data_IF_387583888685
#
_entry.id   IF_387583888685
#
_cell.length_a   1.000
_cell.length_b   1.000
_cell.length_c   1.000
_cell.angle_alpha   90.00
_cell.angle_beta   90.00
_cell.angle_gamma   90.00
#
_symmetry.space_group_name_H-M   'P 1'
#
loop_
_entity.id
_entity.type
_entity.pdbx_description
1 polymer ?
#
# COMPACT_ATOMS: atom_id res chain seq x y z
N UNK A 1 27.11 20.02 0.33
CA UNK A 1 28.13 19.82 -0.19
C UNK A 1 28.71 18.17 -0.19
N UNK A 2 27.18 17.14 -0.06
CA UNK A 2 28.13 15.82 0.36
C UNK A 2 26.48 15.23 0.08
N UNK A 3 25.82 15.56 -1.37
CA UNK A 3 24.64 14.54 -1.67
C UNK A 3 25.23 13.39 -2.77
N UNK A 4 25.16 12.48 -1.79
CA UNK A 4 24.52 11.19 -2.70
C UNK A 4 25.10 10.81 -4.24
N UNK A 5 26.27 10.82 -4.11
CA UNK A 5 26.39 10.09 -5.27
C UNK A 5 26.70 8.38 -5.51
N UNK A 6 25.46 8.06 -5.20
CA UNK A 6 25.23 6.65 -4.76
C UNK A 6 24.30 6.05 -6.40
N UNK A 7 25.10 6.36 -7.37
CA UNK A 7 24.27 6.39 -8.48
C UNK A 7 25.48 5.74 -9.92
N UNK A 8 26.86 5.74 -9.81
CA UNK A 8 27.82 5.56 -10.67
C UNK A 8 28.45 3.85 -11.08
N UNK A 9 28.75 3.47 -9.47
CA UNK A 9 29.12 2.19 -9.38
C UNK A 9 28.64 0.56 -9.39
N UNK A 10 27.32 0.32 -9.94
CA UNK A 10 26.90 -0.85 -9.87
C UNK A 10 26.49 -0.82 -11.29
N UNK A 11 26.85 -0.36 -12.55
CA UNK A 11 26.41 -0.02 -14.20
C UNK A 11 26.42 -1.19 -14.48
N UNK A 12 26.42 -2.16 -13.91
CA UNK A 12 26.85 -3.62 -15.44
C UNK A 12 26.21 -5.05 -15.37
N UNK A 13 26.67 -5.87 -14.08
CA UNK A 13 26.23 -7.08 -13.73
C UNK A 13 24.61 -7.01 -13.46
N UNK A 14 24.27 -6.53 -12.71
CA UNK A 14 22.66 -6.31 -11.95
C UNK A 14 21.91 -5.97 -13.12
N UNK A 15 22.15 -4.90 -13.80
CA UNK A 15 21.29 -4.23 -14.62
C UNK A 15 21.03 -5.13 -16.23
N UNK A 16 21.72 -5.64 -15.95
CA UNK A 16 21.60 -6.56 -17.41
C UNK A 16 20.78 -7.62 -17.25
N UNK A 17 20.81 -8.17 -15.43
CA UNK A 17 19.51 -9.22 -15.42
C UNK A 17 18.11 -8.88 -15.18
N UNK A 18 18.36 -7.80 -14.70
CA UNK A 18 16.80 -7.03 -14.44
C UNK A 18 15.94 -6.38 -15.90
N UNK A 19 16.72 -6.05 -16.98
CA UNK A 19 15.96 -5.57 -17.96
C UNK A 19 15.18 -5.86 -18.81
N UNK A 20 15.41 -7.45 -18.57
CA UNK A 20 14.26 -8.19 -19.74
C UNK A 20 13.12 -8.16 -18.79
N UNK A 21 13.27 -8.54 -17.30
CA UNK A 21 12.13 -8.80 -16.47
C UNK A 21 11.39 -7.29 -16.40
N UNK A 22 12.22 -5.94 -16.39
CA UNK A 22 11.74 -4.73 -16.78
C UNK A 22 10.70 -5.25 -18.08
N UNK A 23 10.85 -5.04 -18.77
CA UNK A 23 10.70 -4.68 -20.38
C UNK A 23 9.05 -6.13 -20.34
N UNK A 24 9.48 -6.70 -19.57
CA UNK A 24 8.07 -8.11 -19.19
C UNK A 24 7.09 -7.30 -18.46
N UNK A 25 7.52 -6.58 -17.18
CA UNK A 25 6.50 -5.89 -16.40
C UNK A 25 6.09 -4.68 -16.76
N UNK A 26 6.64 -3.82 -17.97
CA UNK A 26 6.17 -2.81 -18.57
C UNK A 26 4.91 -3.20 -19.53
N UNK A 27 5.25 -4.19 -19.93
CA UNK A 27 4.02 -4.93 -21.00
C UNK A 27 2.75 -5.87 -20.26
N UNK A 28 3.12 -5.87 -18.66
CA UNK A 28 2.01 -6.46 -17.70
C UNK A 28 1.99 -8.02 -18.11
N UNK A 29 3.12 -8.52 -18.44
CA UNK A 29 3.12 -9.61 -18.90
C UNK A 29 3.17 -11.35 -17.69
N UNK A 30 3.29 -10.46 -16.18
CA UNK A 30 3.09 -11.10 -15.30
C UNK A 30 1.53 -11.36 -14.70
N UNK A 31 0.86 -10.61 -15.40
CA UNK A 31 -0.50 -10.67 -14.90
C UNK A 31 -0.84 -9.07 -14.25
N UNK A 32 -1.36 -8.52 -13.95
CA UNK A 32 -2.06 -7.48 -13.19
C UNK A 32 -2.79 -8.08 -11.77
N UNK A 33 -3.08 -7.17 -10.75
CA UNK A 33 -3.29 -6.87 -9.62
C UNK A 33 -4.68 -7.47 -9.21
N UNK A 34 -5.32 -8.56 -8.52
CA UNK A 34 -6.76 -8.78 -8.36
C UNK A 34 -7.35 -7.98 -7.52
N UNK A 35 -6.90 -7.54 -6.27
CA UNK A 35 -7.05 -6.25 -5.89
C UNK A 35 -8.23 -4.84 -6.71
N UNK A 36 -9.40 -4.74 -6.65
CA UNK A 36 -10.20 -3.99 -7.49
C UNK A 36 -9.55 -2.13 -7.46
N UNK A 37 -9.37 -2.25 -6.37
CA UNK A 37 -8.73 -0.57 -5.80
C UNK A 37 -7.22 -0.41 -6.07
N UNK A 38 -6.63 -1.63 -7.05
CA UNK A 38 -5.37 -1.08 -7.29
C UNK A 38 -5.52 -0.78 -8.40
N UNK A 39 -6.43 -0.56 -9.64
CA UNK A 39 -6.84 -0.33 -10.58
C UNK A 39 -6.07 -0.77 -11.74
N UNK A 40 -5.84 -2.29 -11.52
CA UNK A 40 -5.20 -3.41 -12.65
C UNK A 40 -3.86 -3.12 -12.71
N UNK A 41 -3.13 -2.26 -11.28
CA UNK A 41 -1.72 -2.47 -11.31
C UNK A 41 -0.99 -3.80 -11.73
N UNK A 42 0.41 -3.62 -12.72
CA UNK A 42 1.23 -4.77 -13.22
C UNK A 42 2.15 -5.65 -11.80
N UNK A 43 1.69 -6.85 -11.94
CA UNK A 43 2.22 -7.24 -11.17
C UNK A 43 4.16 -8.08 -11.28
N UNK A 44 4.66 -8.62 -10.35
CA UNK A 44 6.60 -8.95 -10.61
C UNK A 44 6.04 -10.69 -9.78
N UNK A 45 7.18 -11.56 -10.23
CA UNK A 45 7.03 -12.35 -9.72
C UNK A 45 7.79 -12.47 -8.35
N UNK A 46 7.61 -13.48 -7.69
CA UNK A 46 8.25 -13.25 -6.51
C UNK A 46 8.37 -14.92 -5.82
N UNK A 47 9.54 -15.34 -5.30
CA UNK A 47 9.61 -16.38 -4.23
C UNK A 47 9.29 -16.27 -3.01
N UNK A 48 8.39 -17.18 -2.57
CA UNK A 48 7.89 -17.14 -1.50
C UNK A 48 9.89 -17.71 -0.07
N UNK A 49 10.32 -18.18 -0.88
CA UNK A 49 11.75 -19.09 -0.32
C UNK A 49 13.00 -19.31 -1.66
N UNK A 50 13.92 -19.05 -1.19
CA UNK A 50 15.16 -19.37 -2.05
C UNK A 50 15.31 -21.26 -2.19
N UNK A 51 14.73 -21.49 -1.12
CA UNK A 51 15.02 -22.74 -1.47
C UNK A 51 14.42 -23.84 -3.01
N UNK A 52 14.51 -24.28 -3.70
CA UNK A 52 14.10 -24.82 -4.25
C UNK A 52 13.07 -25.89 -4.03
N UNK A 53 12.46 -26.62 -4.95
CA UNK A 53 10.91 -27.09 -4.47
C UNK A 53 10.01 -27.23 -3.62
N UNK A 54 10.50 -25.76 -2.43
CA UNK A 54 9.66 -25.97 -1.23
C UNK A 54 8.30 -25.29 -1.55
N UNK A 55 8.48 -23.97 -2.05
CA UNK A 55 6.90 -22.97 -2.43
C UNK A 55 7.14 -22.58 -4.25
N UNK A 56 6.16 -22.64 -4.84
CA UNK A 56 5.62 -21.83 -6.05
C UNK A 56 5.87 -20.71 -6.33
N UNK A 57 5.66 -20.23 -7.33
CA UNK A 57 6.07 -18.66 -7.87
C UNK A 57 5.11 -18.01 -6.97
N UNK A 58 4.93 -16.50 -6.72
CA UNK A 58 3.74 -15.63 -6.26
C UNK A 58 3.88 -14.84 -7.07
N UNK A 59 2.72 -13.65 -6.89
CA UNK A 59 3.24 -12.26 -7.90
C UNK A 59 2.98 -11.39 -6.66
N UNK A 60 4.02 -10.07 -6.87
CA UNK A 60 4.28 -8.84 -5.78
C UNK A 60 3.14 -8.12 -6.44
N UNK A 61 2.13 -7.13 -5.52
CA UNK A 61 2.02 -6.24 -5.76
C UNK A 61 2.58 -4.64 -5.73
N UNK A 62 3.32 -4.00 -6.24
CA UNK A 62 3.86 -2.86 -5.68
C UNK A 62 3.02 -1.88 -5.25
N UNK A 63 1.69 -1.97 -5.66
CA UNK A 63 0.71 -0.70 -5.43
C UNK A 63 -0.08 -1.17 -3.64
N UNK A 64 -0.41 -2.23 -3.61
CA UNK A 64 -0.74 -2.71 -2.35
C UNK A 64 0.06 -3.12 -1.27
N UNK A 65 1.58 -3.80 -1.60
CA UNK A 65 2.65 -4.42 -1.07
C UNK A 65 2.39 -5.56 -0.39
N UNK A 66 1.58 -6.60 -1.45
CA UNK A 66 1.00 -7.74 -0.98
C UNK A 66 0.80 -8.75 -1.95
N UNK A 67 0.94 -9.98 -1.29
CA UNK A 67 0.83 -11.47 -2.51
C UNK A 67 -0.08 -12.22 -3.28
N UNK A 68 0.13 -12.23 -4.56
CA UNK A 68 -0.91 -12.87 -4.78
C UNK A 68 -0.29 -14.44 -5.64
N UNK A 69 -1.95 -15.41 -5.90
CA UNK A 69 -1.24 -16.43 -6.56
C UNK A 69 -1.73 -15.91 -7.88
N UNK A 70 -0.65 -16.33 -8.71
CA UNK A 70 -0.74 -16.31 -10.57
C UNK A 70 -2.22 -17.25 -10.83
N UNK A 71 -2.88 -16.61 -11.51
CA UNK A 71 -3.90 -17.01 -12.24
C UNK A 71 -4.08 -18.35 -12.85
N UNK A 72 -3.83 -18.47 -13.54
CA UNK A 72 -2.86 -19.63 -14.75
C UNK A 72 -2.21 -20.96 -13.64
N UNK A 73 -3.04 -22.01 -13.61
CA UNK A 73 -2.15 -23.21 -13.29
C UNK A 73 -0.93 -23.65 -13.85
N UNK A 74 -0.50 -23.29 -15.03
CA UNK A 74 0.48 -23.60 -15.66
C UNK A 74 1.61 -22.60 -14.91
N UNK A 75 1.64 -21.03 -14.55
CA UNK A 75 2.40 -20.39 -13.77
C UNK A 75 2.78 -20.44 -12.31
N UNK A 76 1.31 -21.36 -11.73
CA UNK A 76 1.00 -21.69 -10.52
C UNK A 76 2.27 -22.90 -10.07
N UNK A 77 2.90 -23.69 -11.37
CA UNK A 77 3.45 -25.31 -11.67
C UNK A 77 5.16 -24.70 -11.14
N UNK A 78 5.55 -23.51 -11.38
CA UNK A 78 6.72 -22.75 -11.48
C UNK A 78 7.41 -22.71 -9.92
N UNK A 79 8.38 -23.08 -9.55
CA UNK A 79 9.03 -23.07 -8.60
C UNK A 79 9.17 -21.48 -8.29
N UNK A 80 9.24 -20.93 -7.61
CA UNK A 80 9.63 -19.60 -6.54
C UNK A 80 11.02 -19.27 -6.51
N UNK A 81 12.21 -20.73 -6.22
CA UNK A 81 13.31 -19.98 -6.19
C UNK A 81 14.14 -19.63 -7.08
N UNK A 82 13.06 -19.87 -8.52
CA UNK A 82 13.95 -18.91 -9.62
C UNK A 82 13.68 -17.45 -9.63
N UNK A 83 12.93 -17.36 -8.77
CA UNK A 83 13.25 -15.46 -9.01
C UNK A 83 13.29 -15.07 -7.62
N UNK A 84 13.46 -16.18 -6.39
CA UNK A 84 14.20 -15.83 -5.63
C UNK A 84 13.12 -15.11 -4.60
N UNK A 85 13.32 -14.44 -3.64
CA UNK A 85 12.51 -13.94 -2.66
C UNK A 85 12.63 -11.99 -2.07
N UNK A 86 13.83 -11.52 -2.97
CA UNK A 86 14.13 -10.11 -3.44
C UNK A 86 14.34 -9.49 -4.76
N UNK A 87 13.64 -10.20 -5.61
CA UNK A 87 13.65 -9.66 -6.36
C UNK A 87 12.83 -8.55 -6.60
N UNK A 88 11.67 -8.75 -6.50
CA UNK A 88 10.79 -6.97 -6.57
C UNK A 88 11.28 -5.93 -6.03
N UNK A 89 11.55 -6.07 -4.59
CA UNK A 89 12.52 -5.18 -4.29
C UNK A 89 13.78 -4.75 -4.71
N UNK A 90 14.45 -5.55 -4.80
CA UNK A 90 15.98 -4.80 -5.46
C UNK A 90 15.80 -4.16 -7.21
N UNK A 91 14.53 -4.25 -7.77
CA UNK A 91 14.19 -3.87 -9.19
C UNK A 91 13.38 -2.46 -8.19
N UNK A 92 13.11 -2.44 -7.86
CA UNK A 92 12.58 -0.99 -7.41
C UNK A 92 13.60 -0.12 -6.77
N UNK A 93 14.67 -1.01 -5.71
CA UNK A 93 15.68 -0.15 -5.27
C UNK A 93 16.30 0.49 -6.39
N UNK A 94 16.58 -0.06 -7.61
CA UNK A 94 17.23 0.14 -8.48
C UNK A 94 16.57 1.11 -9.63
N UNK A 95 15.13 1.15 -9.35
CA UNK A 95 14.17 2.16 -10.65
C UNK A 95 13.33 2.32 -9.91
N UNK A 96 13.89 3.29 -8.82
CA UNK A 96 12.50 4.40 -7.84
C UNK A 96 11.45 4.69 -8.69
N UNK A 97 11.52 5.35 -10.03
CA UNK A 97 10.82 6.14 -10.96
C UNK A 97 9.57 5.37 -11.31
N UNK A 98 9.56 3.97 -10.67
CA UNK A 98 8.67 2.83 -11.08
C UNK A 98 7.63 2.62 -9.85
N UNK A 99 7.88 2.48 -8.91
CA UNK A 99 7.26 2.81 -7.69
C UNK A 99 5.69 3.28 -8.01
N UNK A 100 4.75 2.87 -7.89
CA UNK A 100 3.96 3.20 -7.86
C UNK A 100 3.09 3.82 -6.88
N UNK A 101 2.10 5.46 -6.99
CA UNK A 101 1.97 5.89 -5.70
C UNK A 101 1.04 4.60 -4.79
N UNK A 102 0.80 4.70 -3.23
CA UNK A 102 -0.09 3.75 -2.51
C UNK A 102 -1.40 4.34 -2.75
N UNK A 103 -2.25 3.72 -2.79
CA UNK A 103 -3.85 3.65 -2.81
C UNK A 103 -3.98 3.86 -1.10
N UNK A 104 -4.74 5.05 -1.01
CA UNK A 104 -5.09 5.20 0.30
C UNK A 104 -6.57 4.57 0.05
N UNK A 105 -7.72 4.69 -0.73
CA UNK A 105 -8.58 4.27 -0.96
C UNK A 105 -8.66 2.78 -0.16
N UNK A 106 -10.14 2.20 0.93
CA UNK A 106 -10.52 1.32 1.28
C UNK A 106 -11.87 1.05 0.86
N UNK A 107 -11.93 -0.11 0.85
CA UNK A 107 -13.87 -0.69 -0.03
C UNK A 107 -14.27 -0.46 1.68
N UNK A 108 -15.11 0.08 1.31
CA UNK A 108 -16.75 0.87 2.53
C UNK A 108 -17.51 -0.08 2.23
N UNK A 109 -18.39 -1.39 2.85
CA UNK A 109 -18.94 -2.10 2.83
C UNK A 109 -20.30 -1.02 3.10
N UNK A 110 -21.20 -1.57 2.67
CA UNK A 110 -22.57 -0.22 2.83
C UNK A 110 -23.65 -1.55 2.72
N UNK A 111 -24.96 -1.13 3.42
CA UNK A 111 -26.25 -1.97 2.76
C UNK A 111 -27.32 -0.93 3.10
N UNK A 112 -27.69 -0.97 1.96
CA UNK A 112 -29.08 -0.15 1.72
C UNK A 112 -28.25 2.02 1.62
N UNK A 113 -26.87 1.63 1.61
CA UNK A 113 -26.32 2.98 1.36
C UNK A 113 -25.48 3.66 2.90
N UNK A 114 -26.51 2.55 3.95
CA UNK A 114 -25.46 2.79 5.49
C UNK A 114 -24.46 1.55 5.48
N UNK A 115 -23.39 2.36 6.00
CA UNK A 115 -22.47 2.25 6.51
C UNK A 115 -22.68 0.87 7.67
N UNK A 116 -21.75 -0.46 7.46
CA UNK A 116 -22.17 -1.24 8.46
C UNK A 116 -21.55 -0.57 9.87
N UNK A 117 -22.23 -0.79 11.10
CA UNK A 117 -21.87 -0.06 12.42
C UNK A 117 -20.44 -0.14 12.78
N UNK A 118 -20.33 -1.46 13.25
CA UNK A 118 -18.73 -2.08 13.61
C UNK A 118 -17.56 -1.17 12.79
N UNK A 119 -17.70 -1.65 11.57
CA UNK A 119 -16.77 -0.89 10.10
C UNK A 119 -16.76 0.28 10.16
N UNK A 120 -18.02 0.74 9.96
CA UNK A 120 -17.91 2.21 10.86
C UNK A 120 -17.40 3.34 11.40
N UNK A 121 -17.32 2.25 12.71
CA UNK A 121 -16.78 3.02 13.67
C UNK A 121 -14.85 2.64 13.51
N UNK A 122 -14.59 1.33 13.00
CA UNK A 122 -13.22 1.48 13.09
C UNK A 122 -12.83 2.05 11.87
N UNK A 123 -13.38 2.51 10.96
CA UNK A 123 -12.52 3.44 9.54
C UNK A 123 -12.70 4.41 10.15
N UNK A 124 -13.95 5.63 10.62
CA UNK A 124 -14.10 6.94 11.58
C UNK A 124 -12.50 6.66 12.24
N UNK A 125 -12.10 6.22 13.03
CA UNK A 125 -10.72 5.72 14.02
C UNK A 125 -9.56 5.91 13.09
N UNK A 126 -9.47 5.22 11.98
CA UNK A 126 -8.68 5.42 11.02
C UNK A 126 -8.36 6.27 10.12
N UNK A 127 -9.68 6.89 9.78
CA UNK A 127 -9.25 8.30 8.82
C UNK A 127 -8.94 9.08 9.90
N UNK A 128 -9.36 9.35 11.47
CA UNK A 128 -9.03 10.82 11.97
C UNK A 128 -6.96 10.11 12.53
N UNK A 129 -6.91 9.04 12.62
CA UNK A 129 -5.42 8.73 13.08
C UNK A 129 -4.74 9.08 11.83
N UNK A 130 -5.37 8.62 10.81
CA UNK A 130 -4.86 9.03 9.03
C UNK A 130 -4.38 10.55 8.92
N UNK A 131 -5.46 11.44 9.01
CA UNK A 131 -5.51 13.14 9.25
C UNK A 131 -4.33 13.11 10.34
N UNK A 132 -4.45 12.90 11.22
CA UNK A 132 -3.32 13.66 12.09
C UNK A 132 -2.45 12.93 11.87
N UNK A 133 -2.04 12.30 11.49
CA UNK A 133 -0.41 11.62 11.18
C UNK A 133 0.67 12.65 9.66
N UNK A 134 -1.04 12.63 9.01
CA UNK A 134 -0.48 13.86 7.83
C UNK A 134 -0.38 14.87 8.07
N UNK A 135 -1.22 15.85 9.23
CA UNK A 135 -0.74 16.97 9.91
C UNK A 135 0.54 17.34 10.19
N UNK A 136 0.68 16.17 11.24
CA UNK A 136 2.00 15.93 11.59
C UNK A 136 3.08 15.83 11.03
N UNK A 137 3.30 15.04 9.67
CA UNK A 137 4.25 15.13 8.90
C UNK A 137 4.23 16.76 8.17
N UNK A 138 2.91 17.53 7.56
CA UNK A 138 3.19 18.91 7.37
C UNK A 138 3.58 19.72 7.97
N UNK A 139 3.17 19.45 9.26
CA UNK A 139 4.02 20.26 10.09
C UNK A 139 5.49 20.49 10.34
N UNK A 140 6.19 19.09 10.14
CA UNK A 140 7.72 19.07 10.10
C UNK A 140 8.04 19.28 8.70
N UNK A 141 7.59 20.11 7.24
CA UNK A 141 8.27 20.09 6.31
C UNK A 141 8.86 18.62 5.59
N UNK A 142 8.27 17.70 5.98
CA UNK A 142 8.39 16.79 5.07
C UNK A 142 8.12 15.97 3.74
N UNK A 143 7.39 17.39 2.78
CA UNK A 143 6.56 17.32 2.00
C UNK A 143 7.20 16.30 0.96
N UNK A 144 7.03 15.25 0.37
CA UNK A 144 7.02 14.41 -0.49
C UNK A 144 6.11 13.42 -0.65
N UNK A 145 5.03 13.24 -1.39
CA UNK A 145 3.91 12.38 -1.78
C UNK A 145 2.82 13.20 -1.29
N UNK A 146 2.21 14.12 -2.10
CA UNK A 146 0.81 14.31 -2.04
C UNK A 146 -0.07 12.99 -1.84
N UNK A 147 -1.19 12.25 -1.45
CA UNK A 147 -2.14 11.65 -1.96
C UNK A 147 -2.79 11.83 -3.22
N UNK A 148 -3.28 11.41 -4.58
CA UNK A 148 -3.29 12.14 -5.84
C UNK A 148 -5.19 12.14 -4.87
N UNK A 149 -5.47 13.55 -4.82
CA UNK A 149 -6.93 14.11 -5.27
C UNK A 149 -7.50 13.65 -6.04
N UNK A 150 -8.86 12.48 -5.37
CA UNK A 150 -9.52 12.13 -6.58
C UNK A 150 -10.62 12.95 -6.65
N UNK A 151 -10.38 13.80 -7.71
CA UNK A 151 -11.75 14.72 -8.32
C UNK A 151 -13.05 14.09 -7.98
N UNK A 152 -14.02 14.01 -7.91
CA UNK A 152 -15.26 14.13 -7.75
C UNK A 152 -16.27 13.55 -8.76
N UNK A 153 -17.23 12.42 -7.92
CA UNK A 153 -18.87 12.96 -8.10
C UNK A 153 -19.20 11.78 -7.32
N UNK A 154 -20.47 12.97 -6.56
CA UNK A 154 -21.09 12.19 -5.65
C UNK A 154 -21.61 13.14 -4.67
N UNK A 155 -22.61 14.04 -5.35
CA UNK A 155 -23.75 14.78 -4.05
C UNK A 155 -24.14 14.63 -3.03
N UNK A 156 -23.88 16.10 -2.05
CA UNK A 156 -24.73 15.42 -0.90
C UNK A 156 -26.16 16.19 -1.19
N UNK A 157 -26.86 15.57 -0.34
CA UNK A 157 -28.15 15.73 -0.02
C UNK A 157 -28.00 17.20 1.01
N UNK A 158 -28.45 18.63 0.43
CA UNK A 158 -28.86 19.77 1.57
C UNK A 158 -30.35 19.33 2.15
N UNK A 159 -30.35 19.34 3.62
CA UNK A 159 -31.31 18.92 4.45
C UNK A 159 -31.62 19.46 5.77
N UNK A 160 -31.47 21.03 5.87
CA UNK A 160 -32.42 21.67 7.30
C UNK A 160 -31.68 21.34 8.50
N UNK A 161 -31.49 22.19 9.09
CA UNK A 161 -31.06 22.38 10.34
C UNK A 161 -32.33 22.70 11.15
N UNK A 162 -31.90 22.35 12.60
CA UNK A 162 -32.76 22.96 14.14
C UNK A 162 -31.81 22.58 14.73
N UNK A 163 -31.37 23.80 15.75
CA UNK A 163 -30.28 24.26 16.36
C UNK A 163 -31.04 23.89 17.78
N UNK A 164 -30.48 23.66 18.46
CA UNK A 164 -30.94 23.46 20.08
C UNK A 164 -29.51 23.39 20.88
N UNK A 165 -29.21 24.82 21.22
CA UNK A 165 -27.46 24.85 22.16
C UNK A 165 -28.14 24.62 23.74
N UNK A 166 -27.52 23.75 24.33
CA UNK A 166 -26.86 23.56 25.45
C UNK A 166 -25.72 23.16 25.90
N UNK A 167 -24.75 23.74 26.68
CA UNK A 167 -23.35 23.66 26.98
C UNK A 167 -23.17 22.41 28.12
N UNK A 168 -21.88 22.33 28.23
CA UNK A 168 -21.58 21.33 29.39
C UNK A 168 -20.48 20.90 29.25
N UNK A 169 -19.03 20.92 29.66
CA UNK A 169 -17.97 20.89 30.40
C UNK A 169 -17.03 19.29 29.77
N UNK A 170 -15.98 19.58 29.74
CA UNK A 170 -15.23 18.38 30.01
C UNK A 170 -14.72 18.04 31.02
N UNK A 171 -14.49 16.23 30.78
CA UNK A 171 -13.52 16.19 31.90
C UNK A 171 -12.56 15.64 31.82
N UNK A 172 -11.06 16.25 31.69
CA UNK A 172 -9.95 15.76 32.77
C UNK A 172 -9.91 14.61 33.71
N UNK A 173 -10.10 13.68 32.99
CA UNK A 173 -8.89 12.48 34.11
C UNK A 173 -7.79 12.48 33.67
N UNK A 174 -6.65 12.70 34.51
CA UNK A 174 -5.28 12.61 34.55
C UNK A 174 -5.19 11.13 35.54
N UNK A 175 -4.40 10.17 35.14
CA UNK A 175 -3.94 9.25 36.50
C UNK A 175 -4.76 7.72 35.93
N UNK A 176 -3.72 6.76 34.92
CA UNK A 176 -2.66 5.87 36.24
C UNK A 176 -2.21 5.02 34.95
N UNK A 177 -0.64 4.64 34.95
CA UNK A 177 0.51 3.98 34.51
C UNK A 177 -0.14 2.73 34.94
N UNK A 178 -0.19 1.79 33.95
CA UNK A 178 -0.21 0.22 33.69
C UNK A 178 0.40 -0.56 32.50
N UNK A 179 2.04 -0.35 32.68
CA UNK A 179 2.64 -1.16 31.84
C UNK A 179 1.85 -2.60 31.31
N UNK A 180 1.56 -2.84 29.85
CA UNK A 180 1.83 -4.48 29.94
C UNK A 180 2.72 -4.62 28.58
N UNK A 181 3.68 -5.22 28.77
CA UNK A 181 4.96 -5.46 28.00
C UNK A 181 3.98 -7.07 27.80
N UNK A 182 3.93 -7.48 26.44
CA UNK A 182 4.04 -8.42 25.76
C UNK A 182 4.66 -8.65 24.38
N UNK A 183 5.88 -8.86 24.15
CA UNK A 183 7.11 -9.82 23.65
C UNK A 183 6.68 -10.61 23.39
N UNK A 184 5.94 -12.22 22.64
CA UNK A 184 6.81 -13.16 22.36
C UNK A 184 6.04 -13.54 20.84
#
# INVERSE_FOLDING_TARGET
DREFDISVHYETPILLLLNPQLEKYKKADFGRCPRVLCHNQPLLPVGLSDIAYTKTVKLYCPRCEDIYNPKSSRHAAIDGAYYGTSFPHMLFQVYPNLLPQKSSDRYTPRIFGFKIHEIARQHRWQDEQREEMEQRLREHGAGGIAPASVSGNGTAPAGVGVGVGVGGSTPSVDGQRGGFFWVV
#
